data_IF_941501119090
#
_entry.id   IF_941501119090
#
_cell.length_a   1.000
_cell.length_b   1.000
_cell.length_c   1.000
_cell.angle_alpha   90.00
_cell.angle_beta   90.00
_cell.angle_gamma   90.00
#
_symmetry.space_group_name_H-M   'P 1'
#
loop_
_entity.id
_entity.type
_entity.pdbx_description
1 polymer ?
#
# COMPACT_ATOMS: atom_id res chain seq x y z
N UNK A 1 1.68 0.95 29.71
CA UNK A 1 0.44 2.35 29.30
C UNK A 1 0.35 1.51 28.05
N UNK A 2 -1.19 1.70 27.04
CA UNK A 2 -1.63 0.66 26.67
C UNK A 2 -2.14 1.70 25.32
N UNK A 3 -1.77 1.49 24.38
CA UNK A 3 -2.48 2.17 22.86
C UNK A 3 -2.89 1.16 21.91
N UNK A 4 -4.24 1.64 21.54
CA UNK A 4 -4.94 1.07 20.51
C UNK A 4 -4.62 2.05 19.72
N UNK A 5 -4.23 1.36 18.33
CA UNK A 5 -4.23 2.05 17.11
C UNK A 5 -5.68 1.44 16.17
N UNK A 6 -6.42 2.09 15.23
CA UNK A 6 -7.36 1.35 14.69
C UNK A 6 -7.36 2.04 13.33
N UNK A 7 -7.12 1.32 12.24
CA UNK A 7 -7.25 1.43 10.60
C UNK A 7 -7.87 0.48 9.73
N UNK A 8 -9.31 0.72 9.60
CA UNK A 8 -10.48 -0.40 9.02
C UNK A 8 -10.42 -0.53 7.67
N UNK A 9 -9.28 0.08 6.98
CA UNK A 9 -9.28 0.77 5.72
C UNK A 9 -8.63 -0.58 4.56
N UNK A 10 -8.15 -0.25 3.39
CA UNK A 10 -7.61 -1.32 2.41
C UNK A 10 -6.27 -1.41 3.32
N UNK A 11 -5.55 -2.63 2.07
CA UNK A 11 -4.51 -2.71 1.86
C UNK A 11 -3.31 -1.40 2.07
N UNK A 12 -3.19 -0.62 1.40
CA UNK A 12 -2.49 0.48 0.98
C UNK A 12 -2.97 1.21 2.12
N UNK A 13 -3.75 1.81 2.59
CA UNK A 13 -4.11 2.57 4.19
C UNK A 13 -2.85 2.00 5.53
N UNK A 14 -3.30 0.43 5.53
CA UNK A 14 -2.72 -0.57 6.56
C UNK A 14 -0.71 0.17 6.31
N UNK A 15 -0.58 -0.16 5.16
CA UNK A 15 1.12 -0.06 4.96
C UNK A 15 1.62 1.48 5.10
N UNK A 16 0.83 2.74 4.30
CA UNK A 16 0.96 3.95 4.65
C UNK A 16 0.83 4.20 6.32
N UNK A 17 0.44 3.58 7.41
CA UNK A 17 0.42 3.75 8.56
C UNK A 17 1.64 3.16 9.41
N UNK A 18 2.08 2.57 8.83
CA UNK A 18 3.57 1.93 9.04
C UNK A 18 4.44 2.79 9.78
N UNK A 19 4.16 4.16 8.93
CA UNK A 19 5.03 5.36 9.63
C UNK A 19 4.87 6.21 10.97
N UNK A 20 3.45 5.73 10.73
CA UNK A 20 2.67 6.24 12.38
C UNK A 20 2.82 5.38 13.52
N UNK A 21 2.80 3.94 13.14
CA UNK A 21 3.27 3.20 14.04
C UNK A 21 4.83 3.08 14.57
N UNK A 22 5.62 3.16 13.91
CA UNK A 22 7.03 3.41 14.38
C UNK A 22 7.38 4.41 15.15
N UNK A 23 6.74 5.42 14.76
CA UNK A 23 6.65 6.93 15.57
C UNK A 23 6.22 6.58 16.61
N UNK A 24 4.65 6.22 17.21
CA UNK A 24 4.12 5.46 18.52
C UNK A 24 5.16 5.03 19.39
N UNK A 25 5.70 3.72 18.46
CA UNK A 25 6.65 3.23 19.14
C UNK A 25 8.12 3.70 19.79
N UNK A 26 8.64 4.37 18.71
CA UNK A 26 10.44 5.66 19.10
C UNK A 26 9.64 6.53 20.13
N UNK A 27 8.40 6.91 20.22
CA UNK A 27 7.54 7.89 21.71
C UNK A 27 7.95 6.92 22.89
N UNK A 28 7.17 6.09 23.07
CA UNK A 28 6.66 4.95 24.09
C UNK A 28 7.12 3.83 23.70
N UNK A 29 8.85 3.36 23.94
CA UNK A 29 9.31 2.06 23.74
C UNK A 29 8.69 1.27 24.51
N UNK A 30 8.38 1.31 25.93
CA UNK A 30 7.52 0.52 26.60
C UNK A 30 5.97 0.17 26.36
N UNK A 31 5.64 1.41 25.65
CA UNK A 31 4.05 0.87 25.84
C UNK A 31 3.29 -0.63 25.16
N UNK A 32 2.13 -1.29 25.35
CA UNK A 32 1.73 -2.18 24.70
C UNK A 32 0.74 -1.58 23.86
N UNK A 33 1.21 -1.51 22.18
CA UNK A 33 0.68 -1.03 21.56
C UNK A 33 -0.23 -2.47 20.61
N UNK A 34 -1.49 -1.85 20.89
CA UNK A 34 -2.44 -2.87 20.34
C UNK A 34 -3.30 -2.49 18.49
N UNK A 35 -2.82 -3.33 17.49
CA UNK A 35 -3.36 -2.22 15.97
C UNK A 35 -4.65 -3.24 15.52
N UNK A 36 -5.74 -3.10 15.27
CA UNK A 36 -6.93 -3.13 15.04
C UNK A 36 -7.40 -2.83 13.52
N UNK A 37 -7.51 -4.23 12.37
CA UNK A 37 -7.42 -4.07 11.07
C UNK A 37 -8.81 -4.48 10.60
N UNK A 38 -8.72 -4.08 9.06
CA UNK A 38 -9.41 -4.65 8.31
C UNK A 38 -9.11 -6.54 8.07
N UNK A 39 -10.39 -7.23 7.87
CA UNK A 39 -10.10 -8.76 7.53
C UNK A 39 -9.05 -8.55 6.22
N UNK A 40 -9.40 -7.74 4.92
CA UNK A 40 -8.91 -7.76 4.07
C UNK A 40 -7.53 -7.23 3.90
N UNK A 41 -6.77 -6.89 5.39
CA UNK A 41 -5.93 -7.01 5.81
C UNK A 41 -4.65 -7.85 6.31
N UNK A 42 -5.16 -8.88 6.77
CA UNK A 42 -5.13 -9.81 7.90
C UNK A 42 -3.61 -10.20 7.21
N UNK A 43 -3.64 -11.30 5.74
CA UNK A 43 -3.07 -11.67 4.66
C UNK A 43 -1.26 -10.02 5.38
N UNK A 44 -1.32 -9.69 5.43
CA UNK A 44 -0.30 -8.66 5.87
C UNK A 44 0.37 -8.44 7.18
N UNK A 45 -0.49 -8.92 8.39
CA UNK A 45 -0.31 -9.17 10.16
C UNK A 45 0.82 -9.16 10.18
N UNK A 46 2.00 -10.37 9.38
CA UNK A 46 2.67 -10.89 10.08
C UNK A 46 4.28 -9.80 9.70
N UNK A 47 3.93 -9.02 9.25
CA UNK A 47 4.89 -8.14 8.57
C UNK A 47 5.08 -6.69 8.92
N UNK A 48 3.97 -6.65 10.22
CA UNK A 48 3.53 -5.11 10.62
C UNK A 48 4.12 -5.16 11.80
N UNK A 49 5.55 -4.83 11.89
CA UNK A 49 6.66 -5.08 13.19
C UNK A 49 5.65 -3.30 13.90
N UNK A 50 6.68 -3.22 15.50
CA UNK A 50 6.35 -2.27 16.67
C UNK A 50 5.22 -2.37 17.61
N UNK A 51 3.89 -3.12 16.75
CA UNK A 51 2.87 -3.63 17.57
C UNK A 51 3.23 -4.82 18.82
N UNK A 52 2.50 -4.88 20.13
CA UNK A 52 2.56 -5.95 20.78
C UNK A 52 1.56 -6.76 20.23
N UNK A 53 0.51 -6.71 19.55
CA UNK A 53 -1.03 -6.95 19.73
C UNK A 53 -1.50 -6.45 18.18
N UNK A 54 -2.09 -7.53 16.98
CA UNK A 54 -2.66 -7.28 16.01
C UNK A 54 -4.09 -8.23 16.01
N UNK A 55 -5.15 -7.32 16.11
CA UNK A 55 -6.27 -7.39 16.16
C UNK A 55 -6.97 -7.44 14.73
N UNK A 56 -7.77 -8.72 13.92
CA UNK A 56 -8.67 -8.24 12.73
C UNK A 56 -10.24 -8.32 13.47
N UNK A 57 -10.60 -7.27 12.80
CA UNK A 57 -11.94 -6.89 12.93
C UNK A 57 -13.17 -7.45 12.07
N UNK A 58 -13.24 -8.47 11.81
CA UNK A 58 -14.46 -8.93 10.52
C UNK A 58 -15.65 -8.25 10.80
N UNK A 59 -16.44 -8.31 9.78
CA UNK A 59 -18.23 -8.02 9.35
C UNK A 59 -18.90 -9.12 10.21
N UNK A 60 -19.94 -8.12 10.72
CA UNK A 60 -21.00 -8.59 11.17
C UNK A 60 -20.97 -9.31 12.54
N UNK A 61 -21.66 -10.05 13.15
CA UNK A 61 -21.59 -10.77 14.51
C UNK A 61 -20.30 -11.69 15.30
N UNK A 62 -19.58 -11.67 14.34
CA UNK A 62 -18.21 -12.68 14.13
C UNK A 62 -17.03 -11.14 15.00
N UNK A 63 -17.60 -9.82 14.57
CA UNK A 63 -16.30 -9.07 15.41
C UNK A 63 -16.73 -8.99 16.87
N UNK A 64 -17.17 -9.86 17.36
CA UNK A 64 -18.04 -9.07 18.73
C UNK A 64 -16.64 -9.79 19.79
N UNK A 65 -16.24 -10.68 19.65
CA UNK A 65 -14.73 -11.05 20.41
C UNK A 65 -13.56 -10.13 20.00
N UNK A 66 -13.70 -9.33 18.80
CA UNK A 66 -12.54 -8.35 19.13
C UNK A 66 -13.58 -7.08 19.41
N UNK A 67 -14.32 -6.90 19.44
CA UNK A 67 -14.83 -5.53 20.09
C UNK A 67 -15.05 -6.06 21.97
N UNK A 68 -15.03 -7.23 22.14
CA UNK A 68 -14.82 -7.52 23.65
C UNK A 68 -13.90 -7.64 23.93
N UNK A 69 -12.82 -7.48 23.60
CA UNK A 69 -11.06 -7.52 23.66
C UNK A 69 -10.74 -6.20 23.74
N UNK A 70 -11.41 -5.15 22.57
CA UNK A 70 -11.23 -3.64 23.04
C UNK A 70 -11.79 -2.71 24.02
N UNK A 71 -12.74 -3.80 24.26
CA UNK A 71 -13.60 -3.14 25.83
C UNK A 71 -13.15 -3.38 27.30
N UNK A 72 -12.47 -4.50 27.01
CA UNK A 72 -11.33 -4.88 28.46
C UNK A 72 -10.40 -4.23 28.63
N UNK A 73 -9.68 -4.03 27.43
CA UNK A 73 -8.66 -3.88 26.71
C UNK A 73 -7.84 -2.71 27.91
N UNK A 74 -8.74 -2.13 28.55
CA UNK A 74 -8.29 -0.53 29.35
C UNK A 74 -6.96 0.19 28.33
N UNK A 75 -7.32 0.83 27.45
CA UNK A 75 -6.44 1.69 27.07
C UNK A 75 -5.83 2.94 27.67
N UNK A 76 -5.22 3.40 27.80
CA UNK A 76 -4.51 4.51 28.01
C UNK A 76 -4.96 6.31 26.55
N UNK A 77 -4.30 5.38 25.43
CA UNK A 77 -4.78 6.19 24.25
C UNK A 77 -5.14 5.21 23.04
N UNK A 78 -6.23 6.13 22.38
CA UNK A 78 -6.94 5.54 21.38
C UNK A 78 -6.86 6.55 19.81
N UNK A 79 -5.98 6.25 18.67
CA UNK A 79 -5.78 7.01 17.84
C UNK A 79 -6.97 6.05 16.34
N UNK A 80 -7.68 7.00 15.98
CA UNK A 80 -8.34 6.11 14.87
C UNK A 80 -7.73 6.83 13.14
N UNK A 81 -7.31 5.99 12.65
CA UNK A 81 -6.73 6.42 11.31
C UNK A 81 -8.24 6.39 10.56
N UNK A 82 -9.36 5.77 10.55
CA UNK A 82 -9.99 5.51 9.62
C UNK A 82 -11.26 6.18 9.59
N UNK A 83 -12.14 6.48 10.63
CA UNK A 83 -12.93 7.91 10.61
C UNK A 83 -14.54 7.56 10.02
N UNK A 84 -15.11 6.26 10.50
CA UNK A 84 -16.09 5.56 9.65
C UNK A 84 -16.78 5.28 11.14
N UNK A 85 -18.20 4.73 11.42
CA UNK A 85 -18.90 4.65 11.90
C UNK A 85 -18.38 2.95 12.95
N UNK A 86 -18.34 2.13 12.55
CA UNK A 86 -17.50 0.91 13.18
C UNK A 86 -16.15 1.43 13.74
N UNK A 87 -15.28 2.33 13.18
CA UNK A 87 -13.92 2.64 14.01
C UNK A 87 -14.25 3.24 15.44
N UNK A 88 -15.41 4.56 14.86
CA UNK A 88 -15.91 5.92 16.17
C UNK A 88 -16.55 4.39 17.25
N UNK A 89 -17.26 3.26 17.11
CA UNK A 89 -17.74 2.62 18.23
C UNK A 89 -16.40 1.47 18.81
N UNK A 90 -15.60 1.64 17.96
CA UNK A 90 -14.10 0.93 18.94
C UNK A 90 -13.55 1.77 19.81
N UNK A 91 -13.42 2.85 19.89
CA UNK A 91 -13.15 3.83 19.94
C UNK A 91 -13.64 5.03 21.33
N UNK A 92 -15.31 4.49 21.41
CA UNK A 92 -16.12 4.64 22.30
C UNK A 92 -16.17 3.83 23.45
N UNK A 93 -15.20 2.12 22.92
CA UNK A 93 -15.68 0.93 23.78
C UNK A 93 -13.92 0.45 24.89
N UNK A 94 -12.99 1.60 23.67
CA UNK A 94 -11.94 1.57 24.25
C UNK A 94 -11.53 2.16 25.50
N UNK A 95 -12.48 3.21 25.71
CA UNK A 95 -12.19 4.05 26.94
C UNK A 95 -11.56 4.93 27.26
N UNK A 96 -10.40 5.25 26.09
CA UNK A 96 -9.24 5.31 26.22
C UNK A 96 -9.75 7.11 26.78
N UNK A 97 -8.98 7.32 27.65
CA UNK A 97 -8.79 8.60 28.40
C UNK A 97 -8.18 10.15 26.99
N UNK A 98 -7.46 9.88 26.05
CA UNK A 98 -7.07 10.37 25.10
C UNK A 98 -7.57 9.42 23.40
N UNK A 99 -8.46 10.14 23.31
CA UNK A 99 -9.40 9.26 21.76
C UNK A 99 -9.21 10.21 20.84
N UNK A 100 -7.88 10.01 19.80
CA UNK A 100 -7.74 11.13 18.82
C UNK A 100 -8.29 10.87 17.45
N UNK A 101 -8.77 11.80 16.48
CA UNK A 101 -9.09 11.85 15.55
C UNK A 101 -8.88 13.14 14.42
N UNK A 102 -9.23 13.22 13.53
CA UNK A 102 -9.39 14.30 12.37
C UNK A 102 -10.58 15.10 13.09
N UNK A 103 -10.39 16.68 13.18
CA UNK A 103 -11.44 17.31 13.38
C UNK A 103 -12.58 17.49 12.53
N UNK A 104 -12.24 16.86 11.11
CA UNK A 104 -13.31 16.43 10.46
C UNK A 104 -14.67 16.01 10.68
N UNK A 105 -14.27 15.14 11.74
CA UNK A 105 -15.47 14.33 12.70
C UNK A 105 -16.44 15.47 12.99
N UNK A 106 -15.81 16.33 13.56
CA UNK A 106 -17.01 17.65 14.21
C UNK A 106 -17.71 18.14 12.89
N UNK A 107 -17.15 18.33 11.75
CA UNK A 107 -17.90 18.70 10.48
C UNK A 107 -19.24 17.79 10.23
N UNK A 108 -18.84 16.62 10.34
CA UNK A 108 -19.68 15.17 9.50
C UNK A 108 -20.25 14.73 10.76
N UNK A 109 -20.73 14.63 11.56
CA UNK A 109 -21.25 14.02 12.87
C UNK A 109 -21.28 14.80 14.49
N UNK A 110 -22.10 15.59 14.58
CA UNK A 110 -21.98 15.75 16.11
C UNK A 110 -22.94 15.04 17.00
N UNK A 111 -22.92 13.57 16.54
CA UNK A 111 -23.28 12.40 17.63
C UNK A 111 -21.45 11.61 17.49
N UNK A 112 -20.92 11.29 16.55
CA UNK A 112 -19.50 10.59 16.58
C UNK A 112 -18.63 11.82 17.17
N UNK A 113 -18.55 13.01 17.00
CA UNK A 113 -17.90 13.94 17.99
C UNK A 113 -17.56 13.30 19.20
N UNK A 114 -18.62 12.93 20.23
CA UNK A 114 -18.58 12.40 21.91
C UNK A 114 -17.95 11.30 22.16
N UNK A 115 -17.60 10.61 20.84
CA UNK A 115 -16.48 9.76 21.21
C UNK A 115 -14.96 10.23 21.32
N UNK A 116 -14.79 11.15 20.70
CA UNK A 116 -13.48 11.61 20.69
C UNK A 116 -13.09 12.79 21.44
N UNK A 117 -12.04 13.28 22.38
CA UNK A 117 -12.03 14.19 22.74
C UNK A 117 -10.75 14.92 21.84
N UNK A 118 -9.60 14.67 21.72
CA UNK A 118 -8.62 15.16 21.12
C UNK A 118 -8.48 15.28 19.27
N UNK A 119 -8.29 16.49 18.80
CA UNK A 119 -8.09 16.50 17.29
C UNK A 119 -7.45 17.24 16.30
N UNK A 120 -6.74 16.55 15.84
CA UNK A 120 -5.89 16.97 15.14
C UNK A 120 -6.30 17.93 13.44
N UNK A 121 -6.10 19.25 13.97
CA UNK A 121 -6.55 20.15 12.72
C UNK A 121 -6.91 19.90 11.18
N UNK A 122 -5.46 18.81 11.08
CA UNK A 122 -5.05 18.32 9.63
C UNK A 122 -6.08 18.30 8.69
N UNK A 123 -6.14 18.12 7.36
CA UNK A 123 -7.30 17.79 6.47
C UNK A 123 -6.31 17.00 5.53
N UNK A 124 -7.32 15.58 5.50
CA UNK A 124 -6.61 14.25 4.67
C UNK A 124 -6.29 14.93 3.13
N UNK A 125 -7.69 15.63 2.99
CA UNK A 125 -7.39 15.98 1.22
C UNK A 125 -6.23 16.73 0.90
N UNK A 126 -5.91 17.56 1.60
CA UNK A 126 -4.64 18.43 2.18
C UNK A 126 -3.54 18.32 1.92
N UNK A 127 -3.13 16.96 2.22
CA UNK A 127 -1.48 16.34 2.83
C UNK A 127 -1.97 14.86 2.03
N UNK A 128 -0.46 14.13 1.78
CA UNK A 128 -0.21 13.26 1.80
C UNK A 128 -0.49 12.05 2.75
N UNK A 129 -1.30 10.91 2.15
CA UNK A 129 -1.91 10.23 3.24
C UNK A 129 -0.40 9.76 4.68
N UNK A 130 0.37 9.26 4.04
CA UNK A 130 1.55 9.28 5.47
C UNK A 130 1.53 10.48 6.28
N UNK A 131 1.78 11.93 5.53
CA UNK A 131 1.61 12.80 6.27
C UNK A 131 0.81 13.19 7.60
N UNK A 132 -0.82 13.10 6.33
CA UNK A 132 -1.89 12.60 7.68
C UNK A 132 -2.01 12.14 8.67
N UNK A 133 -1.30 10.60 8.39
CA UNK A 133 -1.52 9.68 9.36
C UNK A 133 -0.60 10.22 10.59
N UNK A 134 0.87 10.64 10.26
CA UNK A 134 1.75 11.37 11.24
C UNK A 134 0.97 12.93 12.10
N UNK A 135 0.41 13.64 11.20
CA UNK A 135 -0.13 14.55 11.91
C UNK A 135 -1.39 14.47 12.89
N UNK A 136 -2.30 13.07 12.88
CA UNK A 136 -2.84 12.25 13.85
C UNK A 136 -2.02 12.09 15.19
N UNK A 137 -0.74 12.45 15.23
CA UNK A 137 -0.19 12.04 16.53
C UNK A 137 0.32 13.48 16.99
N UNK A 138 0.47 14.65 16.80
CA UNK A 138 0.19 15.72 17.17
C UNK A 138 -0.45 15.51 18.88
N UNK A 139 -1.68 15.14 18.97
CA UNK A 139 -1.67 15.62 20.17
C UNK A 139 -1.31 14.74 21.34
N UNK A 140 -0.54 13.50 20.89
CA UNK A 140 0.55 12.97 21.73
C UNK A 140 2.14 13.15 22.01
N UNK A 141 2.43 14.28 21.01
CA UNK A 141 3.52 15.14 21.13
C UNK A 141 4.82 14.81 20.11
N UNK A 142 4.09 13.88 19.26
CA UNK A 142 4.79 13.24 18.24
C UNK A 142 4.90 14.13 16.83
N UNK A 143 6.19 14.69 16.64
CA UNK A 143 6.21 15.85 15.51
C UNK A 143 7.66 15.19 14.41
N UNK A 144 8.01 15.53 13.91
CA UNK A 144 9.02 15.12 12.99
C UNK A 144 9.37 13.62 12.67
N UNK A 145 8.44 13.17 12.38
CA UNK A 145 8.56 11.46 12.58
C UNK A 145 9.20 11.22 10.48
N UNK A 146 10.13 10.01 11.10
CA UNK A 146 10.27 9.63 9.99
C UNK A 146 8.90 9.01 8.35
N UNK A 147 9.10 9.14 7.38
CA UNK A 147 8.18 8.74 6.62
C UNK A 147 8.40 7.73 5.87
N UNK A 148 9.47 6.71 6.05
CA UNK A 148 9.81 5.67 5.48
C UNK A 148 8.63 4.22 5.70
N UNK A 149 7.95 3.44 5.10
CA UNK A 149 7.47 2.56 5.11
C UNK A 149 8.18 1.29 5.42
N UNK A 150 7.72 1.13 6.64
CA UNK A 150 8.09 -0.28 7.11
C UNK A 150 8.05 -1.46 7.26
N UNK A 151 7.97 -2.80 6.56
CA UNK A 151 7.52 -3.54 6.35
C UNK A 151 8.78 -4.87 7.19
N UNK A 152 8.69 -5.98 8.04
CA UNK A 152 9.26 -7.14 8.07
C UNK A 152 9.11 -8.18 7.25
N UNK A 153 9.65 -8.36 6.19
CA UNK A 153 8.94 -9.76 5.44
C UNK A 153 9.03 -10.98 6.50
N UNK A 154 8.27 -12.20 6.95
CA UNK A 154 8.53 -13.13 7.58
C UNK A 154 9.73 -13.94 6.82
N UNK A 155 10.46 -14.81 6.65
CA UNK A 155 11.53 -16.06 6.33
C UNK A 155 10.85 -16.92 5.10
N UNK A 156 9.39 -17.18 6.33
CA UNK A 156 8.69 -18.18 5.50
C UNK A 156 8.13 -17.70 4.12
N UNK A 157 7.82 -16.23 3.41
CA UNK A 157 7.86 -15.36 2.41
C UNK A 157 8.84 -15.41 1.97
N UNK A 158 10.02 -15.10 2.30
CA UNK A 158 11.17 -14.93 1.55
C UNK A 158 11.26 -16.41 0.41
N UNK A 159 10.89 -17.60 1.67
CA UNK A 159 11.05 -19.07 0.91
C UNK A 159 10.63 -19.36 -0.03
N UNK A 160 9.26 -19.31 0.28
CA UNK A 160 8.04 -19.40 -0.62
C UNK A 160 8.21 -18.31 -2.47
N UNK A 161 8.43 -17.09 -1.87
CA UNK A 161 8.82 -16.50 -3.36
C UNK A 161 10.01 -17.05 -4.14
N UNK A 162 11.23 -17.52 -3.38
CA UNK A 162 12.17 -18.13 -3.84
C UNK A 162 11.88 -19.70 -4.43
N UNK A 163 11.27 -20.34 -3.77
CA UNK A 163 10.89 -21.54 -4.47
C UNK A 163 10.05 -21.64 -6.22
N UNK A 164 8.64 -20.17 -5.60
CA UNK A 164 7.95 -19.98 -6.95
C UNK A 164 9.10 -19.28 -7.89
N UNK A 165 9.96 -18.81 -7.79
CA UNK A 165 10.83 -18.08 -9.22
C UNK A 165 11.79 -19.29 -9.47
N UNK A 166 12.79 -20.25 -8.58
CA UNK A 166 12.73 -21.16 -8.91
C UNK A 166 12.07 -22.41 -9.84
N UNK A 167 10.96 -22.68 -9.15
CA UNK A 167 9.75 -23.70 -10.01
C UNK A 167 9.66 -23.14 -11.70
N UNK A 168 9.66 -21.86 -11.56
CA UNK A 168 9.37 -21.35 -13.21
C UNK A 168 10.23 -20.82 -13.96
N UNK A 169 11.70 -21.34 -13.13
CA UNK A 169 12.88 -21.15 -13.91
C UNK A 169 13.17 -19.49 -14.40
N UNK A 170 12.63 -18.76 -13.05
CA UNK A 170 12.81 -17.14 -13.39
C UNK A 170 14.25 -16.85 -12.84
N UNK A 171 15.28 -15.83 -13.38
CA UNK A 171 16.70 -15.84 -13.37
C UNK A 171 16.79 -14.45 -12.18
N UNK A 172 17.85 -13.88 -11.29
CA UNK A 172 18.07 -13.52 -10.48
C UNK A 172 17.23 -12.12 -10.80
N UNK A 173 17.60 -11.88 -12.30
CA UNK A 173 17.24 -10.29 -13.06
C UNK A 173 16.00 -10.38 -13.63
N UNK A 174 14.75 -10.15 -13.05
CA UNK A 174 13.35 -9.95 -13.63
C UNK A 174 12.76 -8.68 -13.00
N UNK A 175 11.60 -8.30 -14.06
CA UNK A 175 11.19 -7.22 -14.05
C UNK A 175 9.31 -7.71 -13.71
N UNK A 176 8.66 -7.25 -12.81
CA UNK A 176 7.18 -7.84 -12.29
C UNK A 176 6.34 -6.58 -13.19
N UNK A 177 5.46 -7.08 -13.72
CA UNK A 177 4.41 -6.27 -14.15
C UNK A 177 2.69 -6.72 -13.23
N UNK A 178 2.18 -5.76 -12.80
CA UNK A 178 1.59 -5.77 -12.13
C UNK A 178 0.21 -4.64 -12.60
N UNK A 179 -0.59 -5.20 -13.56
CA UNK A 179 -2.18 -5.05 -14.03
C UNK A 179 -2.97 -4.34 -12.93
N UNK A 180 -3.47 -5.57 -12.27
CA UNK A 180 -4.45 -5.20 -11.79
C UNK A 180 -4.90 -4.43 -10.50
N UNK A 181 -5.98 -4.23 -9.82
CA UNK A 181 -6.51 -3.37 -9.26
C UNK A 181 -8.43 -4.47 -8.24
N UNK A 182 -8.36 -4.12 -7.30
CA UNK A 182 -10.18 -4.03 -7.50
C UNK A 182 -11.11 -3.29 -7.64
N UNK A 183 -10.20 -2.20 -8.72
CA UNK A 183 -11.07 -1.29 -9.46
C UNK A 183 -11.11 -1.13 -11.05
N UNK A 184 -12.17 -1.77 -11.56
CA UNK A 184 -11.68 -1.46 -13.61
C UNK A 184 -11.61 -0.31 -13.93
N UNK A 185 -11.52 0.41 -13.21
CA UNK A 185 -11.55 1.71 -14.00
C UNK A 185 -9.95 2.68 -13.73
N UNK A 186 -9.72 1.59 -12.57
CA UNK A 186 -7.96 1.87 -12.87
C UNK A 186 -7.03 0.53 -13.97
N UNK A 187 -7.55 -0.18 -14.55
CA UNK A 187 -7.34 -0.50 -15.21
C UNK A 187 -6.54 -0.26 -16.87
N UNK A 188 -5.71 -0.25 -17.13
CA UNK A 188 -4.95 0.17 -18.15
C UNK A 188 -5.28 -0.74 -19.34
N UNK A 189 -5.25 -0.57 -20.41
CA UNK A 189 -5.63 -1.68 -21.57
C UNK A 189 -4.48 -2.24 -22.00
N UNK A 190 -4.95 -3.73 -23.09
CA UNK A 190 -4.21 -4.69 -23.04
C UNK A 190 -2.97 -4.76 -23.45
N UNK A 191 -3.40 -3.89 -24.73
CA UNK A 191 -2.56 -4.10 -25.74
C UNK A 191 -1.23 -2.94 -25.29
N UNK A 192 -1.54 -2.16 -24.75
CA UNK A 192 -0.26 -0.87 -24.39
C UNK A 192 0.54 -2.27 -23.09
N UNK A 193 -0.22 -2.85 -22.74
CA UNK A 193 0.66 -3.69 -21.39
C UNK A 193 1.43 -4.47 -22.30
N UNK A 194 0.97 -5.06 -23.20
CA UNK A 194 1.60 -5.84 -24.12
C UNK A 194 2.64 -5.38 -24.55
N UNK A 195 2.54 -4.23 -25.24
CA UNK A 195 3.66 -3.17 -26.03
C UNK A 195 4.72 -3.26 -25.33
N UNK A 196 4.24 -2.95 -23.76
CA UNK A 196 5.72 -2.26 -22.96
C UNK A 196 6.37 -4.10 -22.85
N UNK A 197 5.27 -4.96 -22.07
CA UNK A 197 6.14 -6.15 -22.28
C UNK A 197 7.21 -6.93 -22.71
N UNK A 198 6.68 -6.27 -24.54
CA UNK A 198 7.45 -6.85 -25.34
C UNK A 198 9.39 -5.81 -25.18
N UNK A 199 8.69 -4.29 -25.74
CA UNK A 199 9.71 -3.48 -25.18
C UNK A 199 10.93 -4.05 -24.15
N UNK A 200 10.54 -4.62 -23.11
CA UNK A 200 10.90 -4.88 -21.73
C UNK A 200 11.82 -6.24 -22.34
N UNK A 201 11.35 -7.05 -23.11
CA UNK A 201 12.88 -8.21 -23.19
C UNK A 201 13.38 -7.67 -24.45
N UNK A 202 13.17 -7.17 -25.45
CA UNK A 202 13.76 -6.69 -26.92
C UNK A 202 15.12 -5.76 -26.66
N UNK A 203 14.64 -5.06 -25.53
CA UNK A 203 16.00 -4.48 -25.25
C UNK A 203 16.46 -4.66 -23.89
N UNK A 204 16.07 -5.39 -23.46
CA UNK A 204 16.74 -6.04 -21.85
C UNK A 204 16.69 -7.53 -21.53
N UNK A 205 18.12 -8.27 -21.39
CA UNK A 205 18.14 -9.45 -20.52
C UNK A 205 17.55 -10.21 -19.78
N UNK A 206 16.07 -9.66 -19.28
CA UNK A 206 15.71 -9.50 -18.16
C UNK A 206 14.28 -10.51 -17.90
N UNK A 207 14.30 -11.14 -16.99
CA UNK A 207 12.70 -12.43 -17.26
C UNK A 207 11.39 -11.37 -16.96
N UNK A 208 10.16 -11.78 -17.53
CA UNK A 208 9.05 -11.31 -17.13
C UNK A 208 8.59 -11.74 -16.32
N UNK A 209 7.68 -11.24 -15.72
CA UNK A 209 7.02 -12.11 -14.67
C UNK A 209 5.52 -11.02 -14.29
N UNK A 210 4.43 -11.91 -14.67
CA UNK A 210 3.33 -10.68 -14.63
C UNK A 210 2.75 -11.60 -13.19
N UNK A 211 1.82 -10.89 -12.18
CA UNK A 211 1.25 -10.93 -11.06
C UNK A 211 -0.03 -10.45 -10.99
N UNK A 212 -0.95 -10.50 -10.19
CA UNK A 212 -2.34 -10.42 -9.82
C UNK A 212 -2.95 -11.29 -9.27
N UNK A 213 -4.15 -11.03 -8.42
CA UNK A 213 -4.84 -11.36 -7.73
C UNK A 213 -5.86 -12.30 -8.09
N UNK A 214 -6.17 -13.62 -7.29
CA UNK A 214 -7.19 -14.35 -7.87
C UNK A 214 -8.78 -13.84 -8.23
N UNK A 215 -8.98 -12.94 -8.20
CA UNK A 215 -10.35 -12.11 -8.44
C UNK A 215 -10.89 -12.70 -10.05
N UNK A 216 -11.95 -13.16 -10.41
CA UNK A 216 -12.23 -13.42 -11.50
C UNK A 216 -11.77 -11.89 -12.45
N UNK A 217 -12.15 -10.97 -11.96
CA UNK A 217 -11.68 -9.89 -12.58
C UNK A 217 -10.39 -9.82 -13.07
N UNK A 218 -8.92 -9.84 -12.22
CA UNK A 218 -8.20 -9.47 -12.43
C UNK A 218 -7.36 -10.99 -13.26
N UNK A 219 -7.74 -12.04 -13.39
CA UNK A 219 -7.55 -13.08 -13.83
C UNK A 219 -8.01 -13.04 -15.33
N UNK A 220 -8.67 -12.42 -15.51
CA UNK A 220 -9.42 -12.26 -17.50
C UNK A 220 -8.74 -11.04 -17.60
N UNK A 221 -8.37 -9.72 -16.93
CA UNK A 221 -7.33 -9.04 -17.57
C UNK A 221 -5.92 -9.41 -17.67
N UNK A 222 -5.56 -10.27 -16.62
CA UNK A 222 -4.40 -11.30 -16.82
C UNK A 222 -3.70 -11.92 -18.26
N UNK A 223 -4.77 -12.38 -18.35
CA UNK A 223 -5.32 -13.62 -19.99
C UNK A 223 -5.41 -12.66 -20.92
N UNK A 224 -5.90 -11.68 -21.09
CA UNK A 224 -5.93 -10.64 -22.14
C UNK A 224 -4.64 -10.18 -22.57
N UNK A 225 -4.01 -9.60 -21.55
CA UNK A 225 -2.46 -9.47 -21.62
C UNK A 225 -2.04 -10.47 -22.41
N UNK A 226 -1.39 -11.68 -21.02
CA UNK A 226 -0.61 -12.87 -21.97
C UNK A 226 -0.80 -13.33 -23.62
N UNK A 227 -2.31 -13.20 -23.47
CA UNK A 227 -2.71 -13.67 -25.48
C UNK A 227 -2.02 -12.60 -26.32
N UNK A 228 -1.76 -11.55 -25.52
CA UNK A 228 -0.83 -10.36 -26.79
C UNK A 228 0.61 -10.43 -26.56
N UNK A 229 0.89 -10.74 -25.89
CA UNK A 229 1.96 -10.73 -25.28
C UNK A 229 3.27 -12.01 -26.56
N UNK A 230 4.44 -11.20 -27.03
CA UNK A 230 4.65 -12.60 -28.20
C UNK A 230 5.82 -13.17 -27.44
N UNK A 231 6.75 -12.74 -26.38
CA UNK A 231 7.83 -13.29 -25.79
C UNK A 231 7.17 -14.22 -24.69
N UNK A 232 8.07 -15.13 -23.95
CA UNK A 232 7.77 -16.07 -22.84
C UNK A 232 7.98 -14.92 -21.52
N UNK A 233 6.69 -14.72 -21.34
CA UNK A 233 6.15 -14.14 -19.78
C UNK A 233 5.80 -15.44 -18.54
N UNK A 234 6.92 -15.24 -17.48
CA UNK A 234 5.88 -16.19 -16.36
C UNK A 234 4.61 -15.52 -15.57
N UNK A 235 3.61 -16.40 -15.47
CA UNK A 235 2.78 -15.89 -15.01
C UNK A 235 2.56 -16.49 -13.50
N UNK A 236 2.38 -15.87 -12.38
CA UNK A 236 2.33 -15.56 -11.14
C UNK A 236 1.17 -15.23 -10.87
N UNK A 237 0.04 -14.87 -11.45
CA UNK A 237 -1.17 -14.34 -11.25
C UNK A 237 -2.35 -15.44 -10.45
N UNK A 238 -2.31 -14.62 -9.21
CA UNK A 238 -3.38 -16.34 -8.03
C UNK A 238 -2.77 -17.28 -7.86
N UNK A 239 -1.09 -17.24 -8.20
CA UNK A 239 -0.37 -17.90 -7.20
C UNK A 239 0.36 -17.39 -5.94
N UNK A 240 0.57 -16.17 -5.49
CA UNK A 240 0.48 -15.56 -4.78
C UNK A 240 -0.26 -14.79 -3.44
N UNK A 241 0.11 -14.96 -2.26
CA UNK A 241 -0.35 -14.00 -1.33
C UNK A 241 0.20 -12.67 -0.85
N UNK A 242 -0.12 -12.00 -0.15
CA UNK A 242 0.24 -10.67 0.11
C UNK A 242 2.38 -10.60 0.76
N UNK A 243 1.85 -11.57 1.06
CA UNK A 243 3.49 -11.28 1.96
C UNK A 243 4.25 -12.04 0.89
N UNK A 244 4.42 -13.34 0.30
CA UNK A 244 5.25 -13.98 -1.03
C UNK A 244 4.91 -12.70 -2.42
N UNK A 245 4.23 -11.85 -2.31
CA UNK A 245 4.44 -11.03 -3.54
C UNK A 245 5.16 -9.76 -2.97
N UNK A 246 5.24 -9.26 -1.83
CA UNK A 246 5.84 -8.53 -1.31
C UNK A 246 7.48 -9.04 -1.81
N UNK A 247 7.41 -10.09 -0.97
CA UNK A 247 8.96 -10.96 -1.10
C UNK A 247 9.15 -10.85 -2.64
N UNK A 248 8.37 -11.05 -3.63
CA UNK A 248 8.89 -10.97 -5.33
C UNK A 248 9.12 -10.02 -5.52
N UNK A 249 8.30 -8.73 -5.19
CA UNK A 249 8.91 -7.25 -5.29
C UNK A 249 10.33 -7.03 -4.91
N UNK A 250 10.21 -7.24 -3.70
CA UNK A 250 11.65 -7.06 -2.65
C UNK A 250 12.92 -7.47 -3.88
N UNK A 251 12.73 -8.70 -4.55
CA UNK A 251 13.90 -9.22 -5.21
C UNK A 251 13.42 -8.56 -7.00
N UNK A 252 12.46 -8.18 -7.09
CA UNK A 252 12.73 -7.37 -8.63
C UNK A 252 13.60 -6.32 -9.16
N UNK A 253 13.65 -6.31 -10.04
CA UNK A 253 14.57 -5.15 -10.39
C UNK A 253 13.90 -3.68 -10.68
N UNK A 254 12.42 -3.81 -11.57
CA UNK A 254 11.55 -3.08 -11.30
C UNK A 254 9.85 -3.66 -11.47
N UNK A 255 9.34 -3.06 -10.77
CA UNK A 255 7.84 -3.06 -10.48
C UNK A 255 7.31 -1.76 -11.54
N UNK A 256 6.41 -2.57 -12.64
CA UNK A 256 5.70 -1.64 -13.05
C UNK A 256 4.28 -2.17 -13.04
N UNK A 257 3.30 -1.03 -12.20
CA UNK A 257 2.01 -1.03 -11.67
C UNK A 257 1.22 -0.51 -11.94
N UNK A 258 -0.05 -0.51 -11.86
CA UNK A 258 -1.46 0.66 -11.56
C UNK A 258 -1.02 0.93 -10.03
N UNK A 259 -2.18 2.60 -9.39
CA UNK A 259 -2.08 2.83 -8.29
C UNK A 259 -2.59 1.41 -7.23
N UNK A 260 -2.01 0.19 -7.11
CA UNK A 260 -2.26 -0.48 -6.25
C UNK A 260 -1.95 -1.19 -4.83
N UNK A 261 -2.40 -1.75 -4.16
CA UNK A 261 -0.93 -2.57 -3.06
C UNK A 261 0.28 -2.56 -3.45
N UNK A 262 0.44 -3.07 -4.34
CA UNK A 262 2.05 -3.57 -4.96
C UNK A 262 2.92 -2.27 -4.90
N UNK A 263 2.72 -1.18 -5.35
CA UNK A 263 2.90 0.22 -5.31
C UNK A 263 3.73 0.54 -4.24
N UNK A 264 2.73 0.23 -2.97
CA UNK A 264 3.10 0.56 -1.39
C UNK A 264 4.28 -0.58 -1.16
N UNK A 265 4.06 -1.98 -1.43
CA UNK A 265 4.77 -2.71 -1.11
C UNK A 265 6.36 -2.32 -1.34
N UNK A 266 6.16 -1.98 -2.51
CA UNK A 266 7.56 -1.62 -3.26
C UNK A 266 8.11 -0.54 -2.96
N UNK A 267 7.24 0.54 -1.89
CA UNK A 267 7.81 1.56 -1.18
C UNK A 267 8.49 1.12 0.21
N UNK A 268 8.12 -0.19 0.70
CA UNK A 268 9.05 -0.34 1.85
C UNK A 268 10.10 -1.05 1.26
N UNK A 269 10.44 -2.03 0.27
CA UNK A 269 11.03 -2.73 -0.17
C UNK A 269 12.58 -1.69 -1.23
N UNK A 270 11.97 -0.27 -1.11
CA UNK A 270 12.86 0.34 -2.25
C UNK A 270 12.79 0.27 -3.07
N UNK A 271 12.17 -0.85 -3.88
CA UNK A 271 12.08 -1.72 -5.35
C UNK A 271 11.73 -0.32 -6.56
N UNK A 272 13.00 -0.13 -7.33
CA UNK A 272 12.11 0.94 -8.45
C UNK A 272 11.16 0.40 -8.72
N UNK A 273 10.06 1.41 -9.26
CA UNK A 273 9.16 1.50 -9.90
C UNK A 273 8.29 2.45 -11.33
N UNK A 274 7.74 1.80 -11.90
CA UNK A 274 6.99 2.40 -12.65
C UNK A 274 5.90 2.28 -12.42
N UNK A 275 4.64 3.91 -12.20
CA UNK A 275 3.55 3.43 -11.83
C UNK A 275 2.61 4.34 -12.30
N UNK A 276 1.19 3.89 -12.66
CA UNK A 276 0.50 4.52 -13.98
C UNK A 276 -0.87 4.84 -13.00
N UNK A 277 -1.21 6.37 -13.13
CA UNK A 277 -2.21 6.80 -12.26
C UNK A 277 -3.01 7.62 -13.01
N UNK A 278 -4.13 7.16 -13.53
CA UNK A 278 -5.29 7.31 -13.92
C UNK A 278 -6.43 8.36 -12.87
N UNK A 279 -7.55 7.45 -12.43
CA UNK A 279 -8.30 7.94 -12.00
C UNK A 279 -8.01 8.67 -10.50
N UNK A 280 -6.97 8.16 -9.79
CA UNK A 280 -6.53 8.67 -8.10
C UNK A 280 -5.60 10.02 -8.45
N UNK A 281 -5.36 10.65 -8.00
CA UNK A 281 -4.05 11.66 -7.44
C UNK A 281 -3.19 11.54 -6.36
N UNK A 282 -1.69 11.53 -7.34
CA UNK A 282 -0.89 10.68 -6.78
C UNK A 282 -0.37 11.33 -5.90
N UNK A 283 -0.58 12.71 -5.38
CA UNK A 283 -0.68 13.63 -4.39
C UNK A 283 -0.58 12.73 -3.28
N UNK A 284 -1.80 12.34 -2.84
CA UNK A 284 -1.92 11.09 -1.79
C UNK A 284 -1.32 10.46 -1.29
N UNK A 285 -0.75 9.21 -2.53
CA UNK A 285 -0.73 7.88 -2.55
C UNK A 285 0.70 8.28 -3.13
N UNK A 286 1.43 8.39 -3.92
CA UNK A 286 2.96 8.37 -4.59
C UNK A 286 3.58 7.63 -3.66
N UNK A 287 4.49 6.93 -3.70
CA UNK A 287 6.21 6.25 -3.03
C UNK A 287 6.74 7.79 -2.83
N UNK A 288 7.17 8.00 -1.83
CA UNK A 288 8.32 9.56 -1.54
C UNK A 288 9.92 9.14 -0.96
N UNK A 289 9.89 7.76 -0.86
CA UNK A 289 11.26 7.25 -0.49
C UNK A 289 11.80 5.90 -1.17
N UNK A 290 11.15 5.63 -2.20
CA UNK A 290 11.58 5.01 -3.40
C UNK A 290 11.57 5.21 -4.52
N UNK A 291 12.40 4.85 -5.26
CA UNK A 291 12.67 5.07 -7.01
C UNK A 291 11.60 4.79 -7.94
N UNK A 292 10.71 5.89 -8.02
CA UNK A 292 9.40 6.05 -8.81
C UNK A 292 9.40 6.59 -9.99
N UNK A 293 8.74 6.07 -10.93
CA UNK A 293 8.50 7.65 -12.22
C UNK A 293 7.01 7.03 -12.80
N UNK A 294 6.41 8.56 -12.40
CA UNK A 294 4.69 8.49 -12.40
C UNK A 294 4.46 8.99 -13.61
N UNK A 295 3.18 7.93 -13.72
CA UNK A 295 2.98 8.30 -15.66
C UNK A 295 1.07 8.48 -15.04
N UNK A 296 0.74 9.71 -16.00
CA UNK A 296 -0.57 9.82 -15.93
C UNK A 296 -0.89 11.11 -17.38
N UNK A 297 -1.98 10.43 -17.75
CA UNK A 297 -2.58 11.07 -19.05
C UNK A 297 -1.73 10.85 -20.54
N UNK A 298 -1.57 11.94 -21.19
CA UNK A 298 -0.95 11.74 -22.62
C UNK A 298 0.29 12.08 -22.71
N UNK A 299 1.15 12.49 -21.61
CA UNK A 299 2.70 13.08 -21.43
C UNK A 299 3.17 11.76 -21.27
N UNK A 300 4.49 12.05 -22.13
CA UNK A 300 5.32 10.85 -22.29
C UNK A 300 7.04 11.33 -20.97
N UNK A 301 6.70 12.04 -20.58
CA UNK A 301 7.35 12.29 -19.21
C UNK A 301 6.59 12.11 -17.97
N UNK A 302 7.48 11.71 -17.40
CA UNK A 302 7.01 11.38 -15.45
C UNK A 302 6.38 12.38 -15.42
N UNK A 303 5.15 12.49 -14.78
CA UNK A 303 4.62 13.57 -13.85
C UNK A 303 5.86 13.83 -12.05
N UNK A 304 5.59 15.38 -12.12
CA UNK A 304 6.94 16.14 -11.31
C UNK A 304 6.01 16.65 -10.41
N UNK A 305 5.00 17.25 -10.77
CA UNK A 305 4.06 18.07 -10.19
C UNK A 305 2.61 17.63 -9.05
N UNK A 306 2.94 17.82 -7.87
CA UNK A 306 2.19 17.23 -7.17
C UNK A 306 1.45 18.21 -5.98
N UNK A 307 -0.09 18.01 -6.25
CA UNK A 307 -0.86 18.73 -5.98
C UNK A 307 -1.87 18.46 -5.23
N UNK A 308 -2.96 18.97 -4.32
CA UNK A 308 -3.88 18.30 -3.44
C UNK A 308 -5.03 18.11 -4.82
N UNK A 309 -5.43 19.10 -5.47
CA UNK A 309 -6.42 19.39 -6.48
C UNK A 309 -5.77 18.96 -7.48
N UNK A 310 -6.04 18.10 -8.75
CA UNK A 310 -5.55 17.72 -10.16
C UNK A 310 -6.47 17.43 -10.28
N UNK A 311 -6.98 17.34 -11.91
CA UNK A 311 -7.50 16.77 -12.93
C UNK A 311 -7.41 15.16 -12.43
N UNK A 312 -8.20 14.23 -12.84
CA UNK A 312 -8.37 12.75 -12.37
C UNK A 312 -8.11 12.23 -13.89
N UNK A 313 -7.71 11.31 -14.93
CA UNK A 313 -7.60 10.89 -16.08
C UNK A 313 -7.88 9.84 -15.95
N UNK A 314 -8.68 9.39 -17.50
CA UNK A 314 -8.97 8.22 -17.73
C UNK A 314 -7.19 7.23 -17.78
N UNK A 315 -7.27 6.00 -17.48
CA UNK A 315 -6.13 4.94 -17.68
C UNK A 315 -5.79 4.88 -18.98
N UNK A 316 -6.93 5.26 -20.28
CA UNK A 316 -6.69 4.67 -21.17
C UNK A 316 -6.00 6.04 -21.66
N UNK A 317 -5.89 7.11 -21.28
CA UNK A 317 -5.63 8.17 -21.89
C UNK A 317 -3.40 7.87 -21.87
N UNK A 318 -3.52 7.10 -20.56
CA UNK A 318 -2.07 6.90 -20.15
C UNK A 318 -1.01 6.48 -21.41
N UNK A 319 -0.32 7.63 -21.90
CA UNK A 319 1.09 7.28 -23.07
C UNK A 319 1.68 5.64 -22.72
N UNK A 320 1.65 5.30 -23.92
CA UNK A 320 2.69 3.49 -23.55
C UNK A 320 3.35 3.79 -23.71
N UNK A 321 4.17 5.09 -24.76
CA UNK A 321 5.67 5.34 -25.04
C UNK A 321 6.41 6.03 -23.94
N UNK A 322 5.45 6.62 -23.01
CA UNK A 322 6.11 7.49 -21.84
C UNK A 322 6.51 6.13 -21.06
N UNK A 323 5.32 4.85 -20.67
CA UNK A 323 5.65 4.17 -19.63
C UNK A 323 7.03 3.41 -20.29
N UNK A 324 7.24 3.14 -21.58
CA UNK A 324 8.76 2.59 -21.70
C UNK A 324 9.13 3.24 -22.01
N UNK A 325 9.64 4.71 -22.11
CA UNK A 325 10.30 5.76 -21.61
C UNK A 325 11.04 5.47 -20.37
N UNK A 326 10.13 5.24 -19.23
CA UNK A 326 9.98 5.83 -17.96
C UNK A 326 10.86 4.33 -17.84
N UNK A 327 10.37 2.85 -18.05
CA UNK A 327 10.85 1.86 -18.02
C UNK A 327 12.37 1.73 -18.15
N UNK A 328 12.67 2.14 -19.26
CA UNK A 328 13.93 2.03 -20.29
C UNK A 328 14.80 3.01 -19.36
N UNK A 329 14.74 4.00 -18.88
CA UNK A 329 14.79 4.76 -17.66
C UNK A 329 15.39 4.44 -16.51
N UNK A 330 14.62 3.48 -15.77
CA UNK A 330 15.25 2.81 -14.48
C UNK A 330 16.06 1.53 -14.77
N UNK A 331 15.68 0.83 -15.76
CA UNK A 331 16.27 -0.55 -16.34
C UNK A 331 17.63 0.32 -17.12
N UNK A 332 18.27 0.98 -16.89
CA UNK A 332 19.42 1.46 -17.53
C UNK A 332 20.11 2.06 -16.37
N UNK A 333 19.61 2.10 -15.08
CA UNK A 333 20.23 2.08 -14.17
C UNK A 333 21.63 1.37 -13.55
N UNK A 334 22.31 1.23 -13.17
CA UNK A 334 23.09 0.39 -12.30
C UNK A 334 22.15 -0.08 -11.01
N UNK A 335 21.82 -1.70 -10.99
CA UNK A 335 21.40 -2.10 -10.44
C UNK A 335 21.87 -1.80 -8.85
N UNK A 336 20.56 -0.80 -7.75
CA UNK A 336 21.25 -0.57 -6.16
C UNK A 336 21.00 -1.93 -6.02
N UNK A 337 22.30 -2.24 -5.33
CA UNK A 337 22.10 -3.25 -4.06
C UNK A 337 21.22 -3.37 -3.02
N UNK A 338 20.27 -4.42 -3.19
CA UNK A 338 19.32 -4.23 -1.86
C UNK A 338 19.71 -3.48 -0.86
N UNK A 339 18.82 -3.23 0.02
CA UNK A 339 19.26 -2.95 1.45
C UNK A 339 19.18 -4.03 2.27
N UNK A 340 20.24 -4.01 2.82
CA UNK A 340 20.32 -5.09 4.09
C UNK A 340 19.00 -5.42 4.69
#
# INVERSE_FOLDING_TARGET
MKILLIQLKRIGDLILTTPAIAAVRGKFPGAHLTLVIAPECKALAPAITGVNKLLVMPRGLSGLVTIAAIACGKFDYCVDFTRNDRSALLVLLSRARKRIVSFRIKVRSKFRTRFYNEFAQHRMRDMHTIDYHLALLEPLEISNASRAVRLELPKSARETADQLLTESNVRKDFVIFHPGSARTEKFWNAESWAEVITRARDNHDVDLVLTGGSSRLEQTHVNDIKSKVRHRIVNLSGKTDLLTLAALIARARLLITVDSAPMHLASASRTPQVILFGPTNPFHWRPRESPALILQGTSTSPFTEFVPKQPRLPMNQISTRGVIDAMETLLSAPATSPPL
#
